data_IF_177478916037
#
_entry.id   IF_177478916037
#
_cell.length_a   1.000
_cell.length_b   1.000
_cell.length_c   1.000
_cell.angle_alpha   90.00
_cell.angle_beta   90.00
_cell.angle_gamma   90.00
#
_symmetry.space_group_name_H-M   'P 1'
#
loop_
_entity.id
_entity.type
_entity.pdbx_description
1 polymer ?
#
# COMPACT_ATOMS: atom_id res chain seq x y z
N UNK A 1 -16.77 -15.19 -8.43
CA UNK A 1 -15.89 -14.69 -8.78
C UNK A 1 -15.58 -13.95 -9.93
N UNK A 2 -16.39 -12.31 -9.32
CA UNK A 2 -16.25 -11.46 -10.77
C UNK A 2 -15.04 -11.29 -11.52
N UNK A 3 -14.75 -11.27 -12.33
CA UNK A 3 -13.21 -11.36 -12.82
C UNK A 3 -13.26 -9.67 -13.29
N UNK A 4 -12.47 -9.42 -13.13
CA UNK A 4 -12.04 -7.49 -12.58
C UNK A 4 -11.24 -7.32 -14.27
N UNK A 5 -11.76 -5.94 -14.38
CA UNK A 5 -11.20 -5.78 -16.00
C UNK A 5 -9.29 -5.41 -15.64
N UNK A 6 -8.81 -6.13 -16.29
CA UNK A 6 -7.62 -5.53 -16.18
C UNK A 6 -7.27 -4.41 -16.75
N UNK A 7 -6.08 -3.59 -16.21
CA UNK A 7 -6.12 -2.09 -16.83
C UNK A 7 -5.73 -2.16 -18.51
N UNK A 8 -6.05 -1.25 -19.18
CA UNK A 8 -5.81 -1.20 -20.85
C UNK A 8 -4.64 -1.60 -21.02
N UNK A 9 -3.65 -1.37 -20.34
CA UNK A 9 -2.06 -1.55 -20.75
C UNK A 9 -1.21 -2.31 -19.59
N UNK A 10 -1.21 -3.21 -19.11
CA UNK A 10 -0.52 -4.03 -18.40
C UNK A 10 1.38 -3.61 -17.94
N UNK A 11 2.07 -3.53 -19.17
CA UNK A 11 2.95 -2.58 -19.17
C UNK A 11 3.07 -1.15 -18.31
N UNK A 12 2.41 -0.64 -18.91
CA UNK A 12 2.48 0.63 -18.37
C UNK A 12 1.89 0.83 -16.69
N UNK A 13 0.95 -0.49 -16.29
CA UNK A 13 0.36 -0.36 -14.94
C UNK A 13 1.87 -0.81 -13.97
N UNK A 14 2.59 -2.27 -14.37
CA UNK A 14 3.40 -2.69 -13.83
C UNK A 14 4.60 -1.43 -13.34
N UNK A 15 5.10 -1.25 -14.96
CA UNK A 15 6.40 0.10 -14.81
C UNK A 15 6.09 1.63 -13.89
N UNK A 16 5.16 1.72 -14.56
CA UNK A 16 4.31 3.44 -14.03
C UNK A 16 3.34 3.83 -12.85
N UNK A 17 2.63 3.00 -12.76
CA UNK A 17 1.42 3.06 -12.44
C UNK A 17 1.62 2.59 -10.95
N UNK A 18 2.08 1.60 -10.82
CA UNK A 18 2.61 0.56 -9.30
C UNK A 18 3.49 1.70 -8.78
N UNK A 19 4.99 1.42 -9.45
CA UNK A 19 5.97 2.41 -8.94
C UNK A 19 5.56 3.50 -8.41
N UNK A 20 4.90 4.79 -9.38
CA UNK A 20 4.94 6.25 -8.70
C UNK A 20 3.50 6.54 -8.64
N UNK A 21 2.57 5.86 -9.14
CA UNK A 21 0.77 6.17 -8.54
C UNK A 21 0.94 5.38 -7.63
N UNK A 22 1.01 4.67 -6.80
CA UNK A 22 1.05 3.97 -5.90
C UNK A 22 1.99 4.19 -4.61
N UNK A 23 3.11 3.15 -5.00
CA UNK A 23 4.27 3.37 -4.06
C UNK A 23 5.16 4.77 -4.06
N UNK A 24 5.47 4.90 -4.40
CA UNK A 24 6.13 6.56 -4.55
C UNK A 24 5.08 7.18 -3.62
N UNK A 25 3.79 7.78 -3.91
CA UNK A 25 2.69 8.42 -3.54
C UNK A 25 2.47 8.36 -2.05
N UNK A 26 2.51 7.34 -1.95
CA UNK A 26 1.89 6.71 -0.63
C UNK A 26 3.09 6.57 0.06
N UNK A 27 3.90 6.27 0.05
CA UNK A 27 5.15 6.64 1.05
C UNK A 27 5.58 7.74 0.81
N UNK A 28 5.67 8.76 0.14
CA UNK A 28 6.02 10.36 0.17
C UNK A 28 5.11 10.84 1.55
N UNK A 29 3.69 10.40 1.21
CA UNK A 29 2.57 11.25 2.25
C UNK A 29 2.60 10.24 3.53
N UNK A 30 2.83 9.05 3.23
CA UNK A 30 2.31 8.87 4.86
C UNK A 30 3.90 8.29 5.56
N UNK A 31 4.70 7.83 5.00
CA UNK A 31 6.21 7.81 5.42
C UNK A 31 6.89 8.89 5.75
N UNK A 32 7.12 9.61 4.94
CA UNK A 32 7.88 11.04 5.07
C UNK A 32 7.04 12.44 5.74
N UNK A 33 6.05 12.72 4.91
CA UNK A 33 5.23 14.10 5.56
C UNK A 33 4.13 13.38 6.79
N UNK A 34 3.09 13.02 6.65
CA UNK A 34 2.35 12.48 7.98
C UNK A 34 3.23 12.20 8.92
N UNK A 35 4.59 11.18 9.29
CA UNK A 35 5.46 10.17 10.17
C UNK A 35 5.77 11.42 10.54
N UNK A 36 6.69 12.53 9.96
CA UNK A 36 7.33 13.61 10.02
C UNK A 36 6.34 14.37 11.42
N UNK A 37 5.29 14.89 10.65
CA UNK A 37 4.59 15.71 11.55
C UNK A 37 3.95 15.13 13.15
N UNK A 38 3.57 13.69 12.49
CA UNK A 38 3.00 13.14 13.17
C UNK A 38 4.18 12.56 14.63
N UNK A 39 4.88 12.81 14.70
CA UNK A 39 6.11 12.41 15.18
C UNK A 39 6.73 13.82 16.39
N UNK A 40 6.14 14.59 15.86
CA UNK A 40 6.20 15.91 16.41
C UNK A 40 5.37 16.26 17.44
N UNK A 41 3.94 15.43 17.35
CA UNK A 41 3.06 15.89 18.29
C UNK A 41 2.79 14.52 19.38
N UNK A 42 3.87 13.21 18.91
CA UNK A 42 2.85 12.22 19.48
C UNK A 42 4.42 11.15 19.95
N UNK A 43 5.35 11.95 19.74
CA UNK A 43 6.41 10.94 19.56
C UNK A 43 6.74 10.11 18.13
N UNK A 44 7.47 9.25 18.51
CA UNK A 44 8.23 8.01 17.77
C UNK A 44 7.38 7.54 17.46
N UNK A 45 6.85 6.38 18.76
CA UNK A 45 5.92 5.35 18.68
C UNK A 45 4.60 5.90 18.35
N UNK A 46 4.08 6.66 18.86
CA UNK A 46 3.14 7.26 18.44
C UNK A 46 2.35 8.08 17.10
N UNK A 47 3.91 8.61 16.75
CA UNK A 47 3.74 9.33 15.24
C UNK A 47 3.53 7.64 14.43
N UNK A 48 4.28 6.85 14.52
CA UNK A 48 4.31 5.51 13.63
C UNK A 48 2.75 5.05 14.31
N UNK A 49 2.62 5.17 15.35
CA UNK A 49 0.54 4.64 15.09
C UNK A 49 -0.31 5.27 14.47
N UNK A 50 -0.22 6.77 14.68
CA UNK A 50 -1.01 7.80 13.75
C UNK A 50 -0.57 7.26 12.07
N UNK A 51 0.42 7.45 11.70
CA UNK A 51 0.53 7.04 10.45
C UNK A 51 0.04 5.54 9.53
N UNK A 52 0.03 4.37 10.52
CA UNK A 52 -0.21 3.00 10.16
C UNK A 52 -2.40 3.44 10.34
N UNK A 53 -2.67 4.03 11.52
CA UNK A 53 -3.65 4.04 11.08
C UNK A 53 -4.37 5.12 9.80
N UNK A 54 -3.75 6.06 9.69
CA UNK A 54 -4.32 7.11 8.45
C UNK A 54 -3.98 6.25 7.28
N UNK A 55 -3.14 5.31 7.09
CA UNK A 55 -2.43 4.90 6.35
C UNK A 55 -4.38 3.51 5.75
N UNK A 56 -4.17 2.79 7.04
CA UNK A 56 -5.13 2.07 7.36
C UNK A 56 -6.90 2.29 6.67
N UNK A 57 -7.05 3.80 7.02
CA UNK A 57 -8.33 3.96 6.90
C UNK A 57 -8.46 4.48 5.39
N UNK A 58 -7.22 4.68 5.07
CA UNK A 58 -7.55 5.40 3.39
C UNK A 58 -7.90 4.38 2.60
N UNK A 59 -7.77 3.26 3.09
CA UNK A 59 -8.28 2.62 2.13
C UNK A 59 -9.76 2.08 1.83
N UNK A 60 -10.57 2.82 2.81
CA UNK A 60 -12.13 2.54 2.99
C UNK A 60 -12.48 2.65 1.41
N UNK A 61 -12.04 3.61 0.68
CA UNK A 61 -12.57 3.75 -0.22
C UNK A 61 -12.52 2.59 -1.48
N UNK A 62 -11.03 2.03 -1.56
CA UNK A 62 -10.72 0.81 -2.01
C UNK A 62 -11.58 -0.05 -1.58
N UNK A 63 -11.68 -0.59 -0.74
CA UNK A 63 -12.46 -1.69 0.02
C UNK A 63 -13.98 -1.67 -0.75
N UNK A 64 -14.67 -0.72 -0.07
CA UNK A 64 -16.01 -0.18 -0.95
C UNK A 64 -16.48 -0.48 -2.24
N UNK A 65 -15.13 -0.09 -2.68
CA UNK A 65 -15.64 -0.21 -4.59
C UNK A 65 -15.11 -1.68 -5.28
N UNK A 66 -14.08 -2.70 -3.76
CA UNK A 66 -13.56 -3.95 -4.37
C UNK A 66 -15.03 -5.06 -3.91
N UNK A 67 -16.21 -4.42 -3.13
CA UNK A 67 -16.75 -5.41 -2.07
C UNK A 67 -15.78 -5.96 -0.90
N UNK A 68 -14.82 -5.70 -0.57
CA UNK A 68 -13.43 -6.11 0.89
C UNK A 68 -14.11 -5.54 1.54
N UNK A 69 -14.50 -6.60 2.81
CA UNK A 69 -15.11 -6.25 4.29
C UNK A 69 -13.97 -4.96 4.78
N UNK A 70 -14.76 -3.79 4.77
CA UNK A 70 -13.93 -2.64 4.93
C UNK A 70 -13.41 -2.85 6.18
N UNK A 71 -13.43 -3.24 7.58
CA UNK A 71 -12.93 -3.60 8.67
C UNK A 71 -11.04 -4.43 8.98
N UNK A 72 -11.51 -5.41 7.86
CA UNK A 72 -10.46 -6.22 7.65
C UNK A 72 -9.74 -5.35 6.69
N UNK A 73 -9.82 -4.55 5.75
CA UNK A 73 -8.98 -4.14 4.88
C UNK A 73 -8.14 -3.07 5.64
N UNK A 74 -9.07 -2.36 6.63
CA UNK A 74 -8.43 -1.20 7.43
C UNK A 74 -7.67 -1.79 8.59
N UNK A 75 -7.77 -2.85 8.68
CA UNK A 75 -7.11 -3.85 9.88
C UNK A 75 -5.43 -4.30 9.10
N UNK A 76 -5.80 -4.59 7.93
CA UNK A 76 -4.90 -5.37 7.36
C UNK A 76 -3.54 -4.19 6.85
N UNK A 77 -4.67 -3.40 5.97
CA UNK A 77 -3.67 -2.26 5.63
C UNK A 77 -2.84 -1.20 6.63
N UNK A 78 -3.75 -1.55 7.67
CA UNK A 78 -3.17 -0.72 9.14
C UNK A 78 -1.98 -0.86 9.82
N UNK A 79 -2.11 -2.40 9.52
CA UNK A 79 -0.78 -3.09 10.58
C UNK A 79 0.36 -3.19 8.93
N UNK A 80 -0.07 -3.27 8.13
CA UNK A 80 0.95 -3.01 6.92
C UNK A 80 1.55 -1.87 6.89
N UNK A 81 1.14 -0.74 6.86
CA UNK A 81 1.49 0.83 6.80
C UNK A 81 2.68 0.74 8.22
N UNK A 82 2.25 0.46 9.60
CA UNK A 82 2.70 0.39 10.54
C UNK A 82 4.08 -0.61 10.18
N UNK A 83 3.95 -1.37 9.96
CA UNK A 83 5.50 -2.39 9.48
C UNK A 83 6.39 -1.61 8.69
N UNK A 84 5.56 -1.26 7.90
CA UNK A 84 6.42 0.04 6.61
C UNK A 84 7.07 1.24 7.40
N UNK A 85 6.59 1.90 8.41
CA UNK A 85 6.75 2.61 9.29
C UNK A 85 8.19 1.75 9.83
N UNK A 86 7.78 0.90 11.00
CA UNK A 86 8.51 0.02 11.39
C UNK A 86 10.15 0.16 10.81
N UNK A 87 9.65 -0.45 9.47
CA UNK A 87 11.33 -1.01 8.42
C UNK A 87 11.58 0.78 8.09
N UNK A 88 11.02 1.11 7.87
CA UNK A 88 11.62 3.23 7.53
C UNK A 88 12.48 3.40 9.05
N UNK A 89 12.37 3.48 10.21
CA UNK A 89 12.85 3.82 11.17
C UNK A 89 13.96 2.98 11.48
N UNK A 90 13.91 1.65 11.09
CA UNK A 90 14.81 0.54 11.53
C UNK A 90 16.07 0.55 10.44
N UNK A 91 15.42 1.09 8.90
CA UNK A 91 16.79 1.62 8.16
C UNK A 91 17.13 2.90 7.91
N UNK A 92 16.29 3.56 8.84
CA UNK A 92 16.72 5.30 8.93
C UNK A 92 16.38 5.11 6.97
N UNK A 93 15.53 4.75 6.05
CA UNK A 93 15.46 5.00 4.56
C UNK A 93 14.12 4.41 4.17
N UNK A 94 13.67 5.46 3.41
CA UNK A 94 12.29 5.59 2.79
C UNK A 94 12.33 4.73 1.87
N UNK A 95 13.68 4.23 1.47
CA UNK A 95 13.89 3.20 0.07
C UNK A 95 13.44 1.91 0.97
N UNK A 96 13.79 1.66 1.98
CA UNK A 96 13.50 0.04 2.82
C UNK A 96 11.81 0.01 2.81
N UNK A 97 10.98 0.75 3.44
CA UNK A 97 9.47 0.39 2.64
C UNK A 97 9.25 0.65 1.43
N UNK A 98 9.85 1.54 0.20
CA UNK A 98 9.34 1.86 -0.58
C UNK A 98 9.37 0.17 -1.82
N UNK A 99 10.63 -0.46 -1.17
CA UNK A 99 10.86 -2.00 -1.79
C UNK A 99 9.91 -2.78 -1.70
N UNK A 100 9.94 -2.67 -0.38
CA UNK A 100 9.35 -4.02 0.49
C UNK A 100 7.28 -4.10 -0.26
N UNK A 101 7.10 -2.40 -0.12
CA UNK A 101 6.10 -2.33 -0.68
C UNK A 101 5.55 -2.57 -2.49
N UNK A 102 6.39 -1.86 -3.00
CA UNK A 102 6.38 -2.41 -4.61
C UNK A 102 6.60 -3.99 -4.54
N UNK A 103 7.24 -4.34 -4.04
CA UNK A 103 7.41 -6.18 -4.03
C UNK A 103 5.73 -6.87 -3.56
N UNK A 104 4.97 -6.32 -2.66
CA UNK A 104 3.86 -6.63 -2.73
C UNK A 104 3.24 -6.20 -3.62
N UNK A 105 3.13 -5.28 -4.05
CA UNK A 105 2.58 -4.58 -5.11
C UNK A 105 2.28 -5.88 -6.67
N UNK A 106 3.64 -5.48 -6.93
CA UNK A 106 4.22 -6.11 -7.95
C UNK A 106 3.67 -7.39 -8.27
N UNK A 107 3.56 -8.32 -7.02
CA UNK A 107 3.61 -9.47 -6.67
C UNK A 107 1.89 -9.83 -6.87
N UNK A 108 0.98 -9.39 -6.09
CA UNK A 108 -0.07 -9.13 -6.46
C UNK A 108 -0.88 -8.84 -7.42
N UNK A 109 -0.54 -7.58 -8.77
CA UNK A 109 -0.29 -7.71 -9.95
C UNK A 109 -0.50 -9.35 -11.01
N UNK A 110 0.82 -9.57 -10.38
CA UNK A 110 1.11 -10.74 -11.12
C UNK A 110 0.54 -11.54 -10.93
N UNK A 111 0.06 -12.28 -9.67
CA UNK A 111 -0.93 -13.73 -9.30
C UNK A 111 -2.45 -12.73 -10.03
N UNK A 112 -2.77 -11.61 -9.81
CA UNK A 112 -4.26 -11.38 -10.51
C UNK A 112 -4.06 -11.93 -11.80
N UNK A 113 -2.83 -11.17 -12.77
CA UNK A 113 -3.02 -11.71 -14.14
C UNK A 113 -2.48 -12.98 -14.38
N UNK A 114 -2.09 -13.78 -13.40
CA UNK A 114 -1.97 -15.39 -13.85
C UNK A 114 -3.61 -16.25 -13.58
N UNK A 115 -4.12 -15.72 -12.73
CA UNK A 115 -5.26 -16.45 -11.97
C UNK A 115 -6.51 -15.31 -13.58
N UNK A 116 -6.44 -14.60 -13.68
CA UNK A 116 -6.83 -13.99 -15.24
C UNK A 116 -7.02 -15.03 -16.08
N UNK A 117 -5.41 -15.23 -16.60
CA UNK A 117 -5.09 -15.91 -17.92
C UNK A 117 -5.85 -17.30 -18.02
N UNK A 118 -5.23 -18.18 -16.89
CA UNK A 118 -6.21 -19.29 -16.37
C UNK A 118 -7.85 -19.19 -16.24
N UNK A 119 -8.27 -18.29 -16.34
CA UNK A 119 -9.80 -18.40 -16.47
C UNK A 119 -10.55 -18.22 -17.54
N UNK A 120 -9.42 -17.68 -18.70
CA UNK A 120 -9.73 -17.41 -20.39
C UNK A 120 -9.46 -18.76 -20.96
N UNK A 121 -8.50 -19.72 -20.36
CA UNK A 121 -8.14 -21.09 -21.43
C UNK A 121 -9.03 -22.09 -20.95
#
# INVERSE_FOLDING_TARGET
MSTRPLPQSVPSWLALRIPLGTVWAEEAAFRAALTTVAKRGFGESGGRLVQGAAFGLSHIADARATGEPVPATVLVTGVAGWLFGWLADRSGSLAAPMLAHLAINETAAVAALTIQRRSRS
#
